data_IF_237562192261
#
_entry.id   IF_237562192261
#
_cell.length_a   1.000
_cell.length_b   1.000
_cell.length_c   1.000
_cell.angle_alpha   90.00
_cell.angle_beta   90.00
_cell.angle_gamma   90.00
#
_symmetry.space_group_name_H-M   'P 1'
#
loop_
_entity.id
_entity.type
_entity.pdbx_description
1 polymer ?
#
# COMPACT_ATOMS: atom_id res chain seq x y z
N UNK A 1 -19.70 5.60 -21.65
CA UNK A 1 -18.52 6.07 -21.49
C UNK A 1 -17.53 5.87 -21.05
N UNK A 2 -17.74 4.62 -19.99
CA UNK A 2 -16.98 4.02 -18.68
C UNK A 2 -15.79 2.81 -19.94
N UNK A 3 -16.62 2.48 -21.09
CA UNK A 3 -15.65 1.46 -21.78
C UNK A 3 -14.33 1.94 -22.36
N UNK A 4 -14.18 2.84 -22.77
CA UNK A 4 -13.67 3.69 -23.89
C UNK A 4 -12.62 4.40 -23.01
N UNK A 5 -12.67 4.83 -22.03
CA UNK A 5 -11.82 5.60 -21.11
C UNK A 5 -10.82 3.92 -20.15
N UNK A 6 -11.66 2.86 -20.41
CA UNK A 6 -10.61 1.57 -19.79
C UNK A 6 -10.33 0.96 -20.77
N UNK A 7 -10.59 1.07 -22.03
CA UNK A 7 -9.83 0.57 -23.26
C UNK A 7 -8.80 1.24 -23.87
N UNK A 8 -9.12 2.97 -23.36
CA UNK A 8 -7.64 3.94 -24.04
C UNK A 8 -6.75 3.53 -22.58
N UNK A 9 -7.33 3.04 -21.36
CA UNK A 9 -6.18 3.44 -20.15
C UNK A 9 -5.61 1.69 -20.54
N UNK A 10 -5.99 0.47 -20.90
CA UNK A 10 -5.59 -0.58 -21.01
C UNK A 10 -4.29 -0.76 -22.22
N UNK A 11 -4.93 0.19 -23.25
CA UNK A 11 -4.09 0.39 -24.45
C UNK A 11 -2.40 1.23 -24.37
N UNK A 12 -2.75 2.45 -22.75
CA UNK A 12 -1.86 2.91 -22.39
C UNK A 12 -0.91 2.27 -21.55
N UNK A 13 -1.60 1.79 -20.79
CA UNK A 13 -0.65 0.65 -20.15
C UNK A 13 -0.06 -0.90 -20.74
N UNK A 14 -0.49 -0.84 -21.71
CA UNK A 14 0.56 -2.17 -22.56
C UNK A 14 1.45 -1.54 -23.12
N UNK A 15 1.26 0.21 -23.15
CA UNK A 15 2.82 0.57 -24.29
C UNK A 15 3.87 0.25 -22.97
N UNK A 16 3.72 0.34 -21.89
CA UNK A 16 4.92 0.45 -20.87
C UNK A 16 4.80 -1.15 -19.80
N UNK A 17 4.10 -2.08 -20.66
CA UNK A 17 3.99 -3.43 -20.27
C UNK A 17 5.40 -3.95 -20.80
N UNK A 18 6.55 -4.78 -19.74
CA UNK A 18 7.20 -5.65 -20.27
C UNK A 18 8.19 -4.38 -20.95
N UNK A 19 8.64 -3.39 -20.75
CA UNK A 19 10.12 -2.69 -21.24
C UNK A 19 11.57 -3.35 -21.72
N UNK A 20 12.26 -3.48 -22.53
CA UNK A 20 13.14 -4.26 -23.00
C UNK A 20 14.26 -3.20 -22.00
N UNK A 21 15.26 -3.72 -21.40
CA UNK A 21 16.25 -3.29 -20.81
C UNK A 21 17.50 -2.58 -22.00
N UNK A 22 16.88 -1.99 -22.88
CA UNK A 22 17.82 -0.91 -24.00
C UNK A 22 17.63 0.68 -23.40
N UNK A 23 18.08 1.37 -23.83
CA UNK A 23 18.30 2.79 -23.63
C UNK A 23 17.05 3.79 -23.68
N UNK A 24 16.26 3.05 -24.85
CA UNK A 24 15.16 3.45 -25.11
C UNK A 24 13.53 2.52 -23.96
N UNK A 25 13.68 1.94 -23.84
CA UNK A 25 13.02 1.15 -22.41
C UNK A 25 13.17 1.80 -21.24
N UNK A 26 14.61 2.50 -20.81
CA UNK A 26 15.25 2.82 -19.62
C UNK A 26 14.75 4.14 -19.79
N UNK A 27 14.67 5.17 -20.80
CA UNK A 27 14.13 6.09 -21.01
C UNK A 27 12.24 6.37 -20.44
N UNK A 28 11.68 5.46 -21.32
CA UNK A 28 10.72 5.11 -21.06
C UNK A 28 9.94 4.57 -20.07
N UNK A 29 10.75 4.25 -19.07
CA UNK A 29 10.50 3.82 -17.61
C UNK A 29 10.55 4.94 -16.53
N UNK A 30 11.45 5.24 -17.17
CA UNK A 30 11.71 6.63 -16.20
C UNK A 30 10.37 7.72 -16.51
N UNK A 31 9.97 8.47 -17.91
CA UNK A 31 9.11 9.02 -18.23
C UNK A 31 7.72 8.43 -17.25
N UNK A 32 7.33 6.83 -17.09
CA UNK A 32 6.23 6.37 -16.46
C UNK A 32 6.64 6.56 -15.05
N UNK A 33 7.58 6.18 -14.72
CA UNK A 33 8.06 6.32 -13.23
C UNK A 33 7.63 8.52 -12.63
N UNK A 34 8.49 9.23 -13.32
CA UNK A 34 8.56 10.34 -13.12
C UNK A 34 7.08 10.93 -13.25
N UNK A 35 5.99 10.41 -13.96
CA UNK A 35 5.04 11.57 -14.61
C UNK A 35 3.64 10.83 -14.07
N UNK A 36 3.87 9.44 -14.41
CA UNK A 36 2.86 8.71 -14.12
C UNK A 36 2.39 7.81 -12.96
N UNK A 37 3.76 7.36 -12.66
CA UNK A 37 3.88 7.04 -10.96
C UNK A 37 3.91 8.14 -10.30
N UNK A 38 4.10 9.28 -10.68
CA UNK A 38 4.08 10.58 -9.72
C UNK A 38 5.49 10.49 -8.65
N UNK A 39 6.31 9.76 -9.65
CA UNK A 39 7.80 9.99 -8.21
C UNK A 39 8.44 10.73 -8.34
N UNK A 40 8.11 12.38 -9.22
CA UNK A 40 8.73 13.75 -8.69
C UNK A 40 8.18 14.31 -7.74
N UNK A 41 6.98 13.63 -7.02
CA UNK A 41 6.53 14.04 -5.67
C UNK A 41 6.76 13.18 -4.59
N UNK A 42 7.35 11.73 -4.38
CA UNK A 42 7.77 10.57 -3.68
C UNK A 42 9.01 11.51 -3.60
N UNK A 43 10.09 12.37 -3.43
CA UNK A 43 11.10 12.93 -3.46
C UNK A 43 10.90 13.70 -2.26
N UNK A 44 10.50 14.54 -2.17
CA UNK A 44 10.00 15.46 -0.96
C UNK A 44 9.10 14.68 -0.01
N UNK A 45 8.55 13.68 -0.32
CA UNK A 45 7.32 13.10 0.08
C UNK A 45 7.44 11.51 0.43
N UNK A 46 8.13 11.47 1.06
CA UNK A 46 8.44 9.85 1.77
C UNK A 46 7.59 9.13 1.95
N UNK A 47 6.73 10.21 3.40
CA UNK A 47 6.12 9.02 4.02
C UNK A 47 6.61 7.78 4.94
N UNK A 48 7.84 8.23 4.95
CA UNK A 48 9.04 7.23 5.38
C UNK A 48 8.93 7.51 6.94
N UNK A 49 8.91 6.37 7.78
CA UNK A 49 9.07 6.26 9.42
C UNK A 49 9.55 5.06 9.56
N UNK A 50 10.17 4.79 10.84
CA UNK A 50 9.92 3.06 11.26
C UNK A 50 9.12 3.50 12.44
N UNK A 51 7.95 2.01 12.62
CA UNK A 51 7.21 2.40 13.44
C UNK A 51 7.55 1.49 14.52
N UNK A 52 8.61 0.58 14.47
CA UNK A 52 8.92 -0.49 15.35
C UNK A 52 10.07 -0.54 15.11
N UNK A 53 11.26 -1.02 16.09
CA UNK A 53 12.81 -1.65 15.52
C UNK A 53 12.87 -2.07 14.79
N UNK A 54 13.53 -1.69 13.38
CA UNK A 54 13.85 -2.26 12.27
C UNK A 54 12.77 -2.82 11.19
N UNK A 55 11.37 -1.93 11.97
CA UNK A 55 10.45 -2.32 11.04
C UNK A 55 10.05 -0.66 10.51
N UNK A 56 9.94 -0.36 9.12
CA UNK A 56 9.70 0.66 8.08
C UNK A 56 8.62 0.78 7.50
N UNK A 57 8.34 1.93 7.36
CA UNK A 57 6.88 2.28 6.23
C UNK A 57 7.23 3.21 5.66
N UNK A 58 6.86 3.30 3.95
CA UNK A 58 7.10 4.30 3.03
C UNK A 58 5.94 4.94 1.75
N UNK A 59 6.25 5.76 1.00
CA UNK A 59 6.19 5.57 -0.32
C UNK A 59 6.89 4.71 -1.18
N UNK A 60 6.39 4.47 -2.43
CA UNK A 60 7.70 3.72 -3.25
C UNK A 60 8.49 4.26 -3.33
N UNK A 61 10.43 3.73 -3.33
CA UNK A 61 11.18 4.22 -2.97
C UNK A 61 11.52 5.16 -4.38
N UNK A 62 12.23 5.89 -4.21
CA UNK A 62 12.71 7.11 -5.23
C UNK A 62 14.27 6.23 -5.84
N UNK A 63 15.06 6.53 -6.87
CA UNK A 63 16.58 5.87 -6.69
C UNK A 63 17.50 6.11 -5.42
N UNK A 64 17.28 7.84 -4.91
CA UNK A 64 17.76 8.05 -3.79
C UNK A 64 16.94 7.03 -2.25
N UNK A 65 16.04 6.64 -2.48
CA UNK A 65 15.19 6.27 -1.13
C UNK A 65 16.08 4.43 -1.38
N UNK A 66 16.04 4.03 -2.36
CA UNK A 66 16.36 2.58 -2.29
C UNK A 66 18.36 2.60 -1.54
N UNK A 67 19.23 3.57 -2.52
CA UNK A 67 20.24 3.51 -1.68
C UNK A 67 20.14 3.78 -0.40
N UNK A 68 19.27 4.79 0.29
CA UNK A 68 18.70 5.12 2.06
C UNK A 68 18.96 3.78 2.36
N UNK A 69 17.55 3.06 2.10
CA UNK A 69 17.40 1.73 2.16
C UNK A 69 18.60 0.79 2.67
N UNK A 70 19.64 0.46 1.24
CA UNK A 70 20.50 -0.26 1.77
C UNK A 70 21.41 0.52 2.73
N UNK A 71 21.73 1.64 2.97
CA UNK A 71 22.33 2.17 3.95
C UNK A 71 21.91 1.76 5.43
N UNK A 72 20.41 1.81 5.59
CA UNK A 72 19.73 1.29 6.68
C UNK A 72 19.67 -0.13 6.87
N UNK A 73 20.73 -1.13 6.16
CA UNK A 73 20.27 -2.49 6.10
C UNK A 73 19.16 -3.20 6.30
N UNK A 74 18.19 -2.80 5.49
CA UNK A 74 16.88 -3.53 5.12
C UNK A 74 17.24 -4.51 3.99
N UNK A 75 16.64 -5.63 4.98
CA UNK A 75 16.55 -6.91 4.00
C UNK A 75 15.45 -7.39 3.70
N UNK A 76 14.63 -7.15 3.83
CA UNK A 76 13.35 -7.30 3.24
C UNK A 76 12.51 -6.43 2.65
N UNK A 77 12.14 -6.35 1.49
CA UNK A 77 11.18 -5.32 1.19
C UNK A 77 10.02 -6.23 0.86
N UNK A 78 8.52 -5.55 1.41
CA UNK A 78 7.47 -5.92 0.88
C UNK A 78 6.35 -4.81 0.50
N UNK A 79 5.97 -5.15 -0.62
CA UNK A 79 5.39 -4.21 -1.99
C UNK A 79 4.54 -4.54 -1.84
N UNK A 80 3.15 -3.56 -1.30
CA UNK A 80 1.42 -3.60 -1.01
C UNK A 80 1.23 -3.27 -2.17
N UNK A 81 1.56 -3.54 -3.69
CA UNK A 81 0.95 -2.62 -4.63
C UNK A 81 0.49 -3.95 -6.28
N UNK A 82 0.78 -5.23 -5.50
CA UNK A 82 1.33 -6.55 -6.24
C UNK A 82 2.20 -6.69 -7.26
N UNK A 83 2.35 -7.85 -7.46
CA UNK A 83 2.91 -8.39 -8.64
C UNK A 83 2.55 -7.64 -10.36
N UNK A 84 3.48 -7.19 -10.76
CA UNK A 84 2.83 -6.52 -11.96
C UNK A 84 3.78 -6.15 -13.52
N UNK A 85 3.38 -6.28 -14.25
CA UNK A 85 4.05 -6.28 -15.85
C UNK A 85 4.54 -4.32 -15.94
N UNK A 86 3.82 -3.95 -15.19
CA UNK A 86 4.05 -2.43 -15.04
C UNK A 86 5.56 -2.24 -14.56
N UNK A 87 6.47 -0.95 -15.37
CA UNK A 87 7.50 -0.41 -15.09
C UNK A 87 7.97 -0.20 -13.50
N UNK A 88 6.65 0.03 -12.70
CA UNK A 88 7.27 0.61 -10.98
C UNK A 88 7.74 -0.90 -10.45
N UNK A 89 7.13 -2.06 -11.07
CA UNK A 89 7.43 -3.47 -10.16
C UNK A 89 8.44 -4.41 -10.92
N UNK A 90 8.94 -3.85 -12.08
CA UNK A 90 10.08 -4.70 -13.10
C UNK A 90 11.08 -3.95 -12.44
N UNK A 91 10.93 -2.33 -12.26
CA UNK A 91 11.98 -1.92 -11.41
C UNK A 91 12.37 -2.12 -10.27
N UNK A 92 11.51 -2.20 -9.53
CA UNK A 92 11.36 -2.80 -7.98
C UNK A 92 11.98 -4.01 -7.90
N UNK A 93 11.60 -4.90 -8.94
CA UNK A 93 12.26 -6.29 -8.97
C UNK A 93 13.73 -6.30 -9.40
N UNK A 94 14.08 -6.05 -9.76
CA UNK A 94 15.45 -5.60 -10.96
C UNK A 94 16.41 -4.50 -9.80
N UNK A 95 15.79 -3.75 -8.92
CA UNK A 95 16.63 -2.86 -7.95
C UNK A 95 16.69 -4.12 -6.84
N UNK A 96 15.64 -4.64 -5.99
CA UNK A 96 15.61 -5.57 -5.42
C UNK A 96 16.96 -6.71 -5.76
N UNK A 97 17.10 -7.05 -6.56
CA UNK A 97 17.95 -8.06 -7.02
C UNK A 97 19.14 -7.82 -7.02
N UNK A 98 19.34 -6.36 -7.66
CA UNK A 98 20.56 -5.71 -7.49
C UNK A 98 21.33 -5.52 -6.14
N UNK A 99 20.35 -5.16 -5.45
CA UNK A 99 20.93 -4.99 -3.68
C UNK A 99 20.84 -5.42 -2.60
N UNK A 100 20.37 -6.88 -3.23
CA UNK A 100 20.33 -7.83 -2.31
C UNK A 100 19.30 -7.74 -1.01
N UNK A 101 18.10 -7.68 -2.07
CA UNK A 101 16.56 -7.59 -0.88
C UNK A 101 15.76 -8.39 -0.91
N UNK A 102 15.59 -9.21 -0.15
CA UNK A 102 13.95 -10.80 -0.35
C UNK A 102 12.83 -9.41 -0.98
N UNK A 103 12.58 -9.29 -1.88
CA UNK A 103 11.01 -8.96 -2.07
C UNK A 103 9.98 -9.60 -2.03
N UNK A 104 9.09 -9.71 -1.09
CA UNK A 104 7.56 -10.02 -0.95
C UNK A 104 6.45 -9.13 -1.81
N UNK A 105 5.42 -9.95 -2.34
CA UNK A 105 4.57 -8.76 -2.82
C UNK A 105 3.36 -9.17 -2.75
N UNK A 106 2.17 -8.35 -1.89
CA UNK A 106 1.09 -8.68 -1.64
C UNK A 106 0.26 -7.86 -2.08
N UNK A 107 -1.10 -7.95 -2.77
CA UNK A 107 -2.00 -7.40 -3.34
C UNK A 107 -2.59 -6.85 -2.63
N UNK A 108 -2.63 -5.27 -2.24
CA UNK A 108 -3.60 -4.90 -1.30
C UNK A 108 -4.49 -3.71 -2.24
N UNK A 109 -5.68 -3.84 -2.31
CA UNK A 109 -6.55 -2.43 -2.18
C UNK A 109 -6.60 -1.26 -1.59
N UNK A 110 -6.39 0.34 -1.85
CA UNK A 110 -6.55 1.19 -1.62
C UNK A 110 -7.52 1.82 -1.23
N UNK A 111 -8.70 1.58 -2.16
CA UNK A 111 -10.22 2.37 -2.25
C UNK A 111 -11.61 0.83 -2.35
N UNK A 112 -11.00 -0.24 -1.81
CA UNK A 112 -12.26 -1.37 -1.39
C UNK A 112 -11.97 -2.02 -0.34
N UNK A 113 -12.61 -2.33 0.43
CA UNK A 113 -12.40 -3.48 1.32
C UNK A 113 -11.43 -4.33 1.15
N UNK A 114 -10.48 -4.63 2.33
CA UNK A 114 -9.80 -5.72 2.10
C UNK A 114 -10.42 -6.84 1.85
N UNK A 115 -9.13 -7.82 1.16
CA UNK A 115 -9.22 -9.01 0.84
C UNK A 115 -8.87 -9.38 1.68
N UNK A 116 -9.39 -10.89 2.83
CA UNK A 116 -9.40 -11.68 3.99
C UNK A 116 -7.51 -12.11 3.31
N UNK A 117 -7.52 -12.97 2.30
CA UNK A 117 -6.31 -13.31 2.01
C UNK A 117 -4.78 -12.44 2.04
N UNK A 118 -5.58 -11.17 1.35
CA UNK A 118 -3.85 -10.16 1.17
C UNK A 118 -3.69 -9.83 2.81
N UNK A 119 -4.52 -9.90 3.81
CA UNK A 119 -3.98 -9.04 5.00
C UNK A 119 -3.79 -10.39 5.87
N UNK A 120 -4.04 -11.60 5.44
CA UNK A 120 -3.01 -13.02 6.25
C UNK A 120 -2.18 -13.06 5.47
N UNK A 121 -1.83 -12.76 3.78
CA UNK A 121 -0.60 -12.77 3.65
C UNK A 121 0.80 -11.74 4.02
N UNK A 122 -0.33 -10.43 4.06
CA UNK A 122 0.65 -9.26 5.10
C UNK A 122 1.03 -9.81 6.30
N UNK A 123 0.15 -10.36 6.66
CA UNK A 123 0.84 -10.82 9.25
C UNK A 123 1.82 -11.94 8.61
N UNK A 124 1.79 -12.76 7.55
CA UNK A 124 2.56 -13.89 7.65
C UNK A 124 4.17 -13.41 6.97
N UNK A 125 4.17 -12.00 5.94
CA UNK A 125 5.19 -11.39 5.81
C UNK A 125 5.67 -10.91 6.87
N UNK A 126 5.11 -10.29 7.45
CA UNK A 126 5.85 -9.40 9.53
C UNK A 126 6.16 -10.25 10.19
N UNK A 127 5.41 -12.02 10.09
CA UNK A 127 5.94 -12.87 11.33
C UNK A 127 7.29 -13.36 10.48
N UNK A 128 7.37 -13.56 9.08
CA UNK A 128 8.76 -14.02 8.37
C UNK A 128 9.53 -13.69 8.41
N UNK A 129 9.92 -12.37 7.81
CA UNK A 129 10.65 -11.83 7.06
C UNK A 129 11.68 -11.27 7.86
N UNK A 130 13.04 -11.57 7.78
CA UNK A 130 14.02 -10.84 7.88
C UNK A 130 14.14 -9.55 7.97
N UNK A 131 14.31 -9.02 9.28
CA UNK A 131 14.49 -7.65 9.96
C UNK A 131 15.89 -6.93 9.61
N UNK A 132 15.96 -5.88 9.21
CA UNK A 132 14.93 -5.02 9.36
C UNK A 132 14.31 -4.92 7.77
N UNK A 133 13.07 -4.55 7.84
CA UNK A 133 11.92 -4.85 6.84
C UNK A 133 11.68 -3.16 6.67
N UNK A 134 11.15 -2.96 5.19
CA UNK A 134 10.86 -1.63 5.15
C UNK A 134 9.86 -2.44 4.13
N UNK A 135 8.22 -1.88 4.19
CA UNK A 135 7.14 -2.05 3.48
C UNK A 135 6.32 -0.91 3.01
N UNK A 136 6.03 -0.90 1.63
CA UNK A 136 5.46 0.57 1.18
C UNK A 136 4.44 -0.01 -0.16
N UNK A 137 3.44 1.29 -0.05
CA UNK A 137 2.34 0.95 -1.31
C UNK A 137 2.97 2.43 -2.32
N UNK A 138 2.15 2.90 -2.81
CA UNK A 138 2.29 4.21 -3.89
C UNK A 138 2.76 5.41 -3.39
N UNK A 139 1.64 5.77 -2.20
CA UNK A 139 2.34 6.89 -1.60
C UNK A 139 2.38 7.03 -0.54
N UNK A 140 2.51 5.62 0.12
CA UNK A 140 2.84 5.58 1.64
C UNK A 140 1.83 5.76 2.14
N UNK A 141 0.65 6.38 2.08
CA UNK A 141 -0.42 6.93 2.89
C UNK A 141 -1.80 5.79 2.82
N UNK A 142 -2.32 5.46 2.53
CA UNK A 142 -3.33 3.93 2.77
C UNK A 142 -2.99 2.27 2.92
N UNK A 143 -2.68 1.98 2.05
CA UNK A 143 -2.51 0.55 2.33
C UNK A 143 -0.89 0.50 3.32
N UNK A 144 -0.24 0.92 3.10
CA UNK A 144 1.27 1.03 3.72
C UNK A 144 0.56 1.57 5.68
N UNK A 145 -0.52 2.74 5.84
CA UNK A 145 -0.95 3.15 6.42
C UNK A 145 -2.12 1.94 7.63
N UNK A 146 -2.60 1.14 6.90
CA UNK A 146 -3.31 -0.23 7.22
C UNK A 146 -2.53 -1.04 7.78
N UNK A 147 -1.59 -1.31 6.77
CA UNK A 147 -0.77 -2.35 7.14
C UNK A 147 0.20 -1.88 8.49
N UNK A 148 0.93 -0.96 8.56
CA UNK A 148 1.14 -0.51 9.96
C UNK A 148 0.43 -0.30 10.71
N UNK A 149 -0.64 -0.16 11.22
CA UNK A 149 -1.46 0.16 12.28
C UNK A 149 -1.84 -1.42 12.85
N UNK A 150 -2.18 -2.60 11.76
CA UNK A 150 -2.40 -3.74 11.94
C UNK A 150 -0.77 -4.89 12.52
N UNK A 151 0.41 -4.11 11.71
CA UNK A 151 1.67 -4.37 12.55
C UNK A 151 1.35 -4.31 13.57
N UNK A 152 1.37 -2.89 14.41
CA UNK A 152 1.47 -2.59 15.46
C UNK A 152 0.59 -3.08 16.55
N UNK A 153 -0.39 -2.98 16.16
CA UNK A 153 -1.67 -3.98 16.96
C UNK A 153 -1.47 -5.03 17.38
N UNK A 154 -1.62 -5.86 15.97
CA UNK A 154 -1.15 -7.44 16.08
C UNK A 154 0.12 -8.13 16.88
N UNK A 155 1.81 -7.55 16.26
CA UNK A 155 2.55 -7.61 16.70
C UNK A 155 3.15 -7.25 18.21
N UNK A 156 3.12 -5.77 17.54
CA UNK A 156 3.85 -4.87 18.81
C UNK A 156 2.97 -4.92 20.37
N UNK A 157 1.72 -5.18 19.59
CA UNK A 157 0.19 -5.11 20.86
C UNK A 157 -0.10 -3.71 21.44
N UNK A 158 0.33 -2.31 20.61
CA UNK A 158 0.12 -1.23 20.45
C UNK A 158 -1.30 -1.29 20.40
N UNK A 159 -1.43 0.11 21.45
CA UNK A 159 -2.82 0.54 21.78
C UNK A 159 -3.51 0.64 20.35
N UNK A 160 -4.85 0.76 20.82
CA UNK A 160 -6.18 1.02 19.29
C UNK A 160 -5.65 2.31 18.76
N UNK A 161 -5.39 3.32 19.57
CA UNK A 161 -4.99 4.72 19.48
C UNK A 161 -4.27 4.65 18.64
N UNK A 162 -3.00 4.21 18.67
CA UNK A 162 -1.78 4.17 18.43
C UNK A 162 -1.39 3.84 16.62
N UNK A 163 -2.63 2.52 16.47
CA UNK A 163 -2.72 1.71 15.21
C UNK A 163 -3.73 2.86 14.16
N UNK A 164 -4.82 3.42 15.09
CA UNK A 164 -5.61 4.61 14.26
C UNK A 164 -4.96 5.47 13.39
N UNK A 165 -3.37 5.80 14.30
CA UNK A 165 -2.92 6.93 14.11
C UNK A 165 -2.13 6.96 12.53
N UNK A 166 -1.60 5.69 12.16
CA UNK A 166 -1.04 5.05 11.26
C UNK A 166 -1.80 5.52 9.96
N UNK A 167 -3.20 5.60 9.93
CA UNK A 167 -4.14 5.62 8.70
C UNK A 167 -4.49 7.59 9.05
N UNK A 168 -3.82 8.91 8.84
CA UNK A 168 -3.90 10.32 9.31
C UNK A 168 -3.88 10.62 8.25
N UNK A 169 -3.97 12.19 8.44
CA UNK A 169 -3.18 13.25 7.61
C UNK A 169 -1.76 13.43 7.61
N UNK A 170 -1.29 13.18 8.27
CA UNK A 170 0.00 13.20 8.41
C UNK A 170 1.14 12.63 7.47
N UNK A 171 -0.03 11.07 7.03
CA UNK A 171 0.57 10.38 5.48
C UNK A 171 -0.05 10.89 4.13
N UNK A 172 -1.07 12.02 4.37
CA UNK A 172 -2.20 11.86 3.59
C UNK A 172 -3.23 11.38 3.32
N UNK A 173 -3.14 10.14 4.58
CA UNK A 173 -4.31 9.59 4.27
C UNK A 173 -5.47 10.25 4.19
N UNK A 174 -6.73 10.23 3.79
CA UNK A 174 -8.04 10.95 3.54
C UNK A 174 -8.90 10.55 3.60
N UNK A 175 -9.78 10.02 5.09
CA UNK A 175 -11.09 9.34 5.85
C UNK A 175 -11.76 9.67 4.55
N UNK A 176 -12.09 10.95 4.36
CA UNK A 176 -13.38 11.19 3.82
C UNK A 176 -13.24 10.85 1.92
N UNK A 177 -12.23 10.20 1.52
CA UNK A 177 -12.08 9.90 0.21
C UNK A 177 -12.74 8.17 0.45
N UNK A 178 -12.39 7.80 -1.14
CA UNK A 178 -12.06 6.25 -1.18
C UNK A 178 -11.70 4.93 -0.70
N UNK A 179 -10.51 6.04 0.35
CA UNK A 179 -9.45 5.45 0.86
C UNK A 179 -9.72 5.11 2.41
N UNK A 180 -10.97 6.05 2.53
CA UNK A 180 -11.70 5.59 3.98
C UNK A 180 -12.03 4.12 4.35
N UNK A 181 -12.33 3.58 3.34
CA UNK A 181 -12.95 2.54 3.89
C UNK A 181 -11.88 1.37 4.67
N UNK A 182 -10.25 1.52 4.68
CA UNK A 182 -9.61 1.36 5.68
C UNK A 182 -9.65 1.76 6.96
N UNK A 183 -10.17 2.26 6.93
CA UNK A 183 -10.28 3.39 8.19
C UNK A 183 -11.90 2.42 8.67
N UNK A 184 -12.66 2.54 7.95
CA UNK A 184 -13.65 1.68 8.33
C UNK A 184 -13.52 0.15 8.97
N UNK A 185 -12.49 -0.28 7.99
CA UNK A 185 -12.10 -1.74 7.96
C UNK A 185 -11.12 -1.99 9.59
N UNK A 186 -10.34 -1.13 9.71
CA UNK A 186 -9.58 -0.86 11.11
C UNK A 186 -10.42 -0.70 12.26
N UNK A 187 -11.75 0.55 12.16
CA UNK A 187 -12.82 0.75 13.56
C UNK A 187 -13.77 -0.78 13.36
N UNK A 188 -14.02 -1.41 12.78
CA UNK A 188 -14.66 -2.61 13.29
C UNK A 188 -13.94 -3.82 13.41
N UNK A 189 -12.92 -4.36 13.21
CA UNK A 189 -11.76 -4.98 13.71
C UNK A 189 -11.49 -4.11 14.97
N UNK A 190 -10.81 -3.15 15.16
CA UNK A 190 -10.62 -2.94 16.44
C UNK A 190 -11.46 -2.64 17.81
N UNK A 191 -13.32 -2.96 17.12
CA UNK A 191 -14.76 -2.33 17.95
C UNK A 191 -14.62 -4.10 18.38
N UNK A 192 -13.80 -4.84 17.66
CA UNK A 192 -14.75 -6.56 17.54
C UNK A 192 -13.98 -7.38 19.09
N UNK A 193 -12.77 -6.55 19.44
CA UNK A 193 -12.18 -7.40 20.44
C UNK A 193 -11.44 -8.69 20.52
N UNK A 194 -11.52 -8.76 19.10
CA UNK A 194 -11.06 -10.13 18.76
C UNK A 194 -9.31 -10.46 17.87
N UNK A 195 -8.57 -11.24 18.15
CA UNK A 195 -7.23 -11.22 17.14
C UNK A 195 -7.58 -11.40 15.82
N UNK A 196 -7.42 -10.65 14.93
CA UNK A 196 -6.93 -10.48 13.44
C UNK A 196 -7.30 -11.76 12.69
N UNK A 197 -7.03 -12.81 12.82
CA UNK A 197 -7.05 -13.66 12.23
C UNK A 197 -8.35 -14.80 12.68
N UNK A 198 -8.90 -14.35 14.01
CA UNK A 198 -9.90 -15.20 14.13
C UNK A 198 -11.53 -14.20 13.99
N UNK A 199 -11.23 -12.57 13.63
CA UNK A 199 -12.25 -11.77 13.53
C UNK A 199 -12.30 -11.96 11.87
N UNK A 200 -11.41 -12.56 10.78
CA UNK A 200 -11.09 -12.64 9.52
C UNK A 200 -12.08 -13.75 9.11
N UNK A 201 -12.05 -14.97 10.00
CA UNK A 201 -12.90 -16.51 9.91
C UNK A 201 -14.40 -16.21 10.07
N UNK A 202 -14.75 -15.57 11.39
CA UNK A 202 -15.96 -15.22 11.42
C UNK A 202 -16.87 -14.29 11.88
N UNK A 203 -15.97 -12.94 11.84
CA UNK A 203 -16.98 -11.84 12.11
C UNK A 203 -16.76 -10.72 10.63
N UNK A 204 -16.11 -11.05 9.58
CA UNK A 204 -15.67 -9.89 8.41
C UNK A 204 -15.96 -10.47 7.13
N UNK A 205 -17.41 -9.54 7.41
CA UNK A 205 -18.08 -9.71 5.70
C UNK A 205 -17.69 -8.37 4.96
N UNK A 206 -16.50 -9.09 4.05
CA UNK A 206 -16.15 -7.87 3.02
C UNK A 206 -16.85 -7.13 2.15
N UNK A 207 -18.28 -7.62 1.61
CA UNK A 207 -19.06 -7.59 0.81
C UNK A 207 -20.11 -6.11 1.89
N UNK A 208 -20.64 -6.95 2.80
CA UNK A 208 -21.22 -5.65 3.98
C UNK A 208 -20.78 -4.72 4.53
N UNK A 209 -19.40 -4.79 4.63
CA UNK A 209 -18.56 -3.42 5.14
C UNK A 209 -18.31 -2.50 3.62
N UNK A 210 -18.43 -3.00 2.69
CA UNK A 210 -18.00 -2.45 1.07
C UNK A 210 -19.27 -1.10 1.12
N UNK A 211 -20.57 -2.33 1.31
CA UNK A 211 -21.82 -1.75 0.74
C UNK A 211 -22.73 -0.74 2.23
N UNK A 212 -22.09 -1.20 3.39
CA UNK A 212 -22.36 0.40 4.28
C UNK A 212 -20.91 1.55 3.93
N UNK A 213 -20.05 1.23 3.98
CA UNK A 213 -19.28 2.32 3.54
C UNK A 213 -19.62 3.18 2.50
N UNK A 214 -20.35 2.67 1.18
CA UNK A 214 -20.80 3.27 0.64
C UNK A 214 -21.52 4.28 0.17
N UNK A 215 -22.79 3.46 1.26
CA UNK A 215 -24.10 4.22 1.56
C UNK A 215 -23.88 5.23 2.28
N UNK A 216 -23.05 5.12 3.33
CA UNK A 216 -22.50 6.24 4.37
C UNK A 216 -21.94 7.26 3.62
N UNK A 217 -21.03 7.08 2.76
CA UNK A 217 -20.23 8.07 1.74
C UNK A 217 -21.30 8.68 0.98
N UNK A 218 -22.22 7.82 -0.07
CA UNK A 218 -23.58 8.89 -0.63
C UNK A 218 -24.14 9.75 0.62
N UNK A 219 -24.75 9.52 1.20
CA UNK A 219 -25.44 10.39 2.48
C UNK A 219 -24.72 11.77 2.82
N UNK A 220 -23.37 11.56 2.97
CA UNK A 220 -22.65 12.62 2.97
C UNK A 220 -22.28 13.98 1.99
N UNK A 221 -22.56 13.11 0.60
CA UNK A 221 -22.13 13.67 -0.58
C UNK A 221 -23.25 14.94 -0.68
N UNK A 222 -24.39 13.71 -0.38
CA UNK A 222 -26.05 15.07 -0.48
C UNK A 222 -26.01 15.75 -0.11
N UNK A 223 -25.50 15.46 1.54
CA UNK A 223 -25.44 16.37 3.04
C UNK A 223 -24.28 17.88 2.55
N UNK A 224 -23.51 17.47 1.73
CA UNK A 224 -22.46 18.74 1.44
C UNK A 224 -22.71 19.56 0.12
N UNK A 225 -24.51 19.35 -0.54
CA UNK A 225 -24.66 19.69 -1.84
C UNK A 225 -25.68 19.97 -1.48
N UNK A 226 -26.57 20.35 -0.14
CA UNK A 226 -27.59 20.88 0.23
C UNK A 226 -27.13 22.60 0.96
#
# INVERSE_FOLDING_TARGET
MSDIFTRAKRAFDAIFADLPDTARGRWLNWVYMAWFDHAVLRGPWTNRMEIAPGVWRGSHPTPRGWRWLKAQGIKTVLNLRAVSRKPFYQEEERICAELGFRLISVAMSARAAPHRESLLEVMAAFRSAEKPIFFHCKSGADRSGLAAALYLFEIEKRSAAEARAMLSRRFVHLRHSKAGILDAFLDAFLASGQDLETWLESGYDRVQLQADFDAARQKRRFAETL
#
